data_IF_286699078799
#
_entry.id   IF_286699078799
#
_cell.length_a   1.000
_cell.length_b   1.000
_cell.length_c   1.000
_cell.angle_alpha   90.00
_cell.angle_beta   90.00
_cell.angle_gamma   90.00
#
_symmetry.space_group_name_H-M   'P 1'
#
loop_
_entity.id
_entity.type
_entity.pdbx_description
1 polymer ?
#
# COMPACT_ATOMS: atom_id res chain seq x y z
N UNK A 1 4.50 5.63 -7.27
CA UNK A 1 3.17 4.95 -7.19
C UNK A 1 2.24 4.23 -8.32
N UNK A 2 2.12 4.80 -9.30
CA UNK A 2 1.18 4.28 -10.40
C UNK A 2 2.09 3.03 -11.07
N UNK A 3 3.35 2.74 -11.09
CA UNK A 3 4.30 1.02 -11.09
C UNK A 3 3.24 0.10 -10.14
N UNK A 4 3.34 0.30 -8.67
CA UNK A 4 2.80 -0.23 -7.97
C UNK A 4 1.76 -0.62 -8.41
N UNK A 5 0.59 0.29 -8.29
CA UNK A 5 -0.66 -0.21 -8.89
C UNK A 5 -0.85 -0.97 -10.22
N UNK A 6 -0.36 -0.72 -11.32
CA UNK A 6 -0.31 -1.48 -12.28
C UNK A 6 0.53 -2.96 -11.87
N UNK A 7 1.45 -3.27 -11.63
CA UNK A 7 1.96 -4.33 -10.87
C UNK A 7 1.01 -5.21 -10.26
N UNK A 8 0.11 -4.39 -9.24
CA UNK A 8 -1.05 -5.02 -8.45
C UNK A 8 -2.06 -5.33 -9.00
N UNK A 9 -2.50 -4.46 -9.81
CA UNK A 9 -3.64 -5.07 -11.11
C UNK A 9 -3.23 -6.16 -11.64
N UNK A 10 -2.01 -6.06 -12.28
CA UNK A 10 -2.29 -7.62 -13.04
C UNK A 10 -1.70 -8.83 -12.84
N UNK A 11 -1.23 -8.74 -11.49
CA UNK A 11 -1.05 -9.87 -10.49
C UNK A 11 -2.34 -10.19 -9.90
N UNK A 12 -3.47 -9.76 -9.77
CA UNK A 12 -4.74 -9.80 -8.93
C UNK A 12 -5.55 -10.32 -10.59
N UNK A 13 -5.27 -9.13 -11.49
CA UNK A 13 -5.65 -9.95 -12.54
C UNK A 13 -5.27 -11.47 -13.18
N UNK A 14 -4.48 -11.32 -13.19
CA UNK A 14 -3.66 -13.26 -13.06
C UNK A 14 -3.88 -13.83 -12.31
N UNK A 15 -3.83 -13.48 -11.16
CA UNK A 15 -4.93 -14.69 -10.03
C UNK A 15 -6.25 -14.83 -10.34
N UNK A 16 -6.75 -13.84 -10.35
CA UNK A 16 -8.33 -14.39 -10.59
C UNK A 16 -8.88 -14.77 -12.02
N UNK A 17 -8.48 -15.02 -12.81
CA UNK A 17 -7.86 -15.28 -13.79
C UNK A 17 -8.06 -17.07 -13.86
N UNK A 18 -6.41 -17.39 -13.61
CA UNK A 18 -6.06 -18.42 -13.16
C UNK A 18 -6.99 -19.23 -12.11
N UNK A 19 -7.39 -18.49 -11.25
CA UNK A 19 -8.66 -19.28 -10.51
C UNK A 19 -9.82 -19.59 -10.90
N UNK A 20 -9.97 -18.89 -11.80
CA UNK A 20 -11.33 -19.42 -12.55
C UNK A 20 -11.24 -20.20 -13.58
N UNK A 21 -9.87 -20.30 -13.56
CA UNK A 21 -9.81 -22.33 -15.37
C UNK A 21 -9.79 -23.18 -14.19
N UNK A 22 -9.39 -23.07 -12.39
CA UNK A 22 -9.32 -24.17 -11.57
C UNK A 22 -10.58 -24.55 -11.42
N UNK A 23 -11.82 -23.49 -11.11
CA UNK A 23 -12.83 -23.99 -10.01
C UNK A 23 -14.08 -24.27 -10.88
N UNK A 24 -14.94 -24.91 -10.44
CA UNK A 24 -16.17 -24.75 -11.15
C UNK A 24 -17.17 -23.62 -11.16
N UNK A 25 -18.39 -23.21 -12.27
CA UNK A 25 -18.79 -22.05 -12.69
C UNK A 25 -19.26 -21.48 -11.61
N UNK A 26 -20.56 -22.43 -10.72
CA UNK A 26 -20.97 -21.75 -9.64
C UNK A 26 -19.92 -20.91 -8.39
N UNK A 27 -18.78 -21.39 -8.52
CA UNK A 27 -17.53 -20.27 -7.53
C UNK A 27 -16.52 -19.46 -8.53
N UNK A 28 -16.91 -19.10 -9.47
CA UNK A 28 -15.90 -18.45 -10.22
C UNK A 28 -16.28 -16.67 -10.02
N UNK A 29 -14.89 -16.41 -9.69
CA UNK A 29 -15.23 -14.44 -9.64
C UNK A 29 -15.59 -14.19 -10.82
N UNK A 30 -16.80 -12.93 -10.64
CA UNK A 30 -17.44 -12.25 -11.29
C UNK A 30 -16.53 -11.18 -12.14
N UNK A 31 -16.25 -11.32 -13.27
CA UNK A 31 -15.63 -9.61 -14.02
C UNK A 31 -13.99 -10.07 -13.12
N UNK A 32 -12.91 -10.58 -13.66
CA UNK A 32 -11.72 -11.22 -12.92
C UNK A 32 -10.76 -10.28 -13.34
N UNK A 33 -11.06 -9.55 -14.21
CA UNK A 33 -9.96 -8.76 -15.18
C UNK A 33 -10.70 -7.40 -14.49
N UNK A 34 -11.90 -6.95 -14.44
CA UNK A 34 -12.28 -5.40 -13.71
C UNK A 34 -12.00 -5.69 -11.72
N UNK A 35 -12.43 -6.77 -11.55
CA UNK A 35 -11.84 -7.36 -9.69
C UNK A 35 -10.50 -6.86 -9.51
N UNK A 36 -9.65 -7.51 -10.42
CA UNK A 36 -8.35 -7.61 -10.26
C UNK A 36 -7.40 -5.61 -10.65
N UNK A 37 -8.16 -5.27 -11.52
CA UNK A 37 -8.36 -3.64 -11.77
C UNK A 37 -8.42 -2.94 -10.79
N UNK A 38 -9.54 -3.77 -10.44
CA UNK A 38 -10.23 -2.53 -8.73
C UNK A 38 -9.12 -2.40 -8.19
N UNK A 39 -9.00 -3.95 -7.85
CA UNK A 39 -7.97 -4.67 -6.33
C UNK A 39 -6.62 -3.67 -6.25
N UNK A 40 -5.72 -3.53 -7.83
CA UNK A 40 -4.37 -2.55 -7.49
C UNK A 40 -5.06 -1.31 -7.56
N UNK A 41 -6.27 -0.22 -8.09
CA UNK A 41 -6.38 0.98 -7.27
C UNK A 41 -6.87 0.97 -6.48
N UNK A 42 -7.50 -0.17 -5.72
CA UNK A 42 -7.59 0.24 -4.10
C UNK A 42 -6.42 -0.12 -3.27
N UNK A 43 -4.99 -0.89 -3.78
CA UNK A 43 -3.58 -0.67 -3.16
C UNK A 43 -3.36 0.73 -3.01
N UNK A 44 -3.89 1.54 -3.00
CA UNK A 44 -3.53 2.89 -3.11
C UNK A 44 -4.11 3.13 -1.43
N UNK A 45 -4.62 2.25 -1.04
CA UNK A 45 -5.33 2.60 0.18
C UNK A 45 -4.42 1.40 1.42
N UNK A 46 -3.15 2.04 2.15
CA UNK A 46 -1.99 0.49 2.57
C UNK A 46 -2.74 0.08 3.24
N UNK A 47 -2.64 -1.15 3.64
CA UNK A 47 -3.29 -2.56 4.86
C UNK A 47 -4.91 -2.93 4.28
N UNK A 48 -5.65 -1.99 4.28
CA UNK A 48 -6.89 -2.21 3.84
C UNK A 48 -7.66 -2.62 2.28
N UNK A 49 -7.07 -1.60 1.69
CA UNK A 49 -7.23 -1.49 0.19
C UNK A 49 -8.05 -2.44 -0.61
N UNK A 50 -6.98 -3.66 -0.89
CA UNK A 50 -7.18 -4.76 -1.36
C UNK A 50 -7.83 -5.30 -0.69
N UNK A 51 -8.17 -5.52 0.61
CA UNK A 51 -9.57 -6.46 1.57
C UNK A 51 -10.84 -6.18 1.13
N UNK A 52 -10.86 -4.33 0.88
CA UNK A 52 -12.04 -4.14 0.68
C UNK A 52 -13.15 -4.58 -1.07
N UNK A 53 -11.74 -5.09 -1.87
CA UNK A 53 -12.29 -5.68 -3.07
C UNK A 53 -12.12 -7.07 -3.30
N UNK A 54 -11.09 -7.96 -2.36
CA UNK A 54 -11.76 -9.47 -2.37
C UNK A 54 -12.35 -9.98 -1.74
N UNK A 55 -12.49 -9.45 -0.42
CA UNK A 55 -13.69 -9.77 0.47
C UNK A 55 -15.15 -9.66 0.33
N UNK A 56 -15.52 -8.87 -0.26
CA UNK A 56 -16.84 -9.15 -0.86
C UNK A 56 -16.75 -9.88 -2.19
N UNK A 57 -15.77 -10.16 -2.82
CA UNK A 57 -16.06 -10.99 -4.13
C UNK A 57 -15.48 -12.12 -3.11
N UNK A 58 -15.22 -12.83 -2.06
CA UNK A 58 -15.44 -13.78 -1.85
C UNK A 58 -17.02 -14.23 -1.68
N UNK A 59 -17.31 -13.05 -0.68
CA UNK A 59 -18.45 -13.32 -0.06
C UNK A 59 -19.77 -13.41 -1.72
N UNK A 60 -19.43 -12.92 -2.25
CA UNK A 60 -20.11 -13.45 -3.58
C UNK A 60 -20.23 -14.46 -4.06
N UNK A 61 -18.59 -14.93 -4.12
CA UNK A 61 -18.37 -16.77 -4.67
C UNK A 61 -19.27 -17.47 -4.05
N UNK A 62 -19.41 -17.12 -2.46
CA UNK A 62 -19.92 -17.87 -1.82
C UNK A 62 -21.32 -17.74 -1.66
N UNK A 63 -22.13 -17.08 -1.68
CA UNK A 63 -23.40 -16.78 -2.15
C UNK A 63 -24.25 -18.17 -3.18
N UNK A 64 -23.97 -18.39 -3.84
CA UNK A 64 -24.58 -19.37 -4.25
C UNK A 64 -24.61 -20.61 -4.13
N UNK A 65 -23.43 -20.87 -3.19
CA UNK A 65 -23.48 -22.23 -2.45
C UNK A 65 -23.88 -22.47 -0.99
N UNK A 66 -24.00 -20.93 -0.53
CA UNK A 66 -24.46 -20.97 1.13
C UNK A 66 -25.89 -20.84 0.70
N UNK A 67 -26.99 -20.09 -0.11
CA UNK A 67 -28.11 -19.88 -0.69
C UNK A 67 -28.74 -20.72 -1.35
N UNK A 68 -28.40 -21.41 -2.20
CA UNK A 68 -28.37 -22.23 -3.29
C UNK A 68 -28.79 -23.72 -2.59
N UNK A 69 -29.11 -24.61 -3.44
CA UNK A 69 -29.03 -26.10 -3.58
C UNK A 69 -27.73 -26.71 -4.02
N UNK A 70 -26.59 -25.91 -3.89
CA UNK A 70 -25.19 -26.16 -3.85
C UNK A 70 -24.88 -26.84 -3.31
N UNK A 71 -23.47 -27.95 -3.90
CA UNK A 71 -22.93 -28.89 -2.73
C UNK A 71 -22.11 -27.99 -2.34
N UNK A 72 -22.25 -28.12 -0.55
CA UNK A 72 -21.03 -27.66 0.16
C UNK A 72 -19.70 -27.98 -0.07
N UNK A 73 -19.14 -28.80 -0.53
CA UNK A 73 -18.08 -29.17 -1.48
C UNK A 73 -17.16 -28.09 -2.05
N UNK A 74 -18.45 -26.99 -2.36
CA UNK A 74 -17.67 -26.12 -3.42
C UNK A 74 -17.18 -24.84 -2.56
N UNK A 75 -17.78 -24.94 -1.13
CA UNK A 75 -16.93 -24.17 -0.24
C UNK A 75 -15.55 -23.72 0.17
N UNK A 76 -14.87 -25.36 -0.57
CA UNK A 76 -13.23 -25.56 -0.30
C UNK A 76 -12.45 -25.10 -1.41
N UNK A 77 -13.46 -24.24 -2.40
CA UNK A 77 -12.80 -23.56 -3.66
C UNK A 77 -12.96 -22.44 -3.30
N UNK A 78 -14.26 -21.53 -2.57
CA UNK A 78 -14.53 -20.35 -2.04
C UNK A 78 -13.02 -20.19 -1.04
N UNK A 79 -12.95 -21.17 0.26
CA UNK A 79 -11.64 -20.75 0.92
C UNK A 79 -10.62 -20.80 0.08
N UNK A 80 -10.29 -21.33 -0.95
CA UNK A 80 -8.92 -21.33 -1.91
C UNK A 80 -8.80 -20.23 -2.57
N UNK A 81 -9.68 -19.58 -3.02
CA UNK A 81 -9.71 -17.94 -3.80
C UNK A 81 -9.42 -17.37 -2.48
N UNK A 82 -9.85 -17.51 -1.17
CA UNK A 82 -9.93 -16.08 0.09
C UNK A 82 -7.93 -16.27 -0.16
N UNK A 83 -7.41 -17.90 0.12
CA UNK A 83 -6.37 -18.10 0.33
C UNK A 83 -5.08 -17.47 -0.50
N UNK A 84 -5.76 -17.77 -1.79
CA UNK A 84 -5.00 -17.01 -3.20
C UNK A 84 -5.24 -15.48 -2.98
N UNK A 85 -6.26 -14.78 -2.78
CA UNK A 85 -6.33 -13.32 -2.22
C UNK A 85 -5.46 -12.82 -1.31
N UNK A 86 -5.36 -13.35 -0.04
CA UNK A 86 -4.26 -13.25 0.84
C UNK A 86 -3.00 -13.32 0.69
N UNK A 87 -2.65 -14.41 -0.36
CA UNK A 87 -1.05 -14.40 -0.27
C UNK A 87 -0.72 -13.87 -1.72
N UNK A 88 -1.09 -14.36 -2.72
CA UNK A 88 -1.27 -13.65 -3.97
C UNK A 88 -1.15 -12.31 -4.15
N UNK A 89 -2.71 -12.00 -3.80
CA UNK A 89 -2.75 -10.21 -4.05
C UNK A 89 -3.09 -9.33 -2.84
N UNK A 90 -2.28 -9.71 -1.38
CA UNK A 90 -2.32 -8.94 -0.75
C UNK A 90 -1.14 -9.28 -0.33
N UNK A 91 -0.87 -10.48 0.30
CA UNK A 91 0.62 -10.89 1.41
C UNK A 91 2.52 -10.31 0.81
N UNK A 92 2.23 -10.93 -0.42
CA UNK A 92 3.19 -10.86 -1.75
C UNK A 92 3.56 -10.01 -2.17
N UNK A 93 2.58 -8.83 -2.27
CA UNK A 93 3.07 -7.42 -3.40
C UNK A 93 2.94 -6.96 -1.63
N UNK A 94 2.43 -7.02 -0.71
CA UNK A 94 2.90 -6.02 0.42
C UNK A 94 4.30 -6.01 0.67
N UNK A 95 4.89 -7.30 1.04
CA UNK A 95 5.97 -7.97 1.31
C UNK A 95 7.36 -7.53 0.10
N UNK A 96 6.99 -8.06 -0.72
CA UNK A 96 8.16 -8.04 -1.94
C UNK A 96 7.69 -6.37 -2.68
N UNK A 97 6.67 -6.08 -3.33
CA UNK A 97 6.72 -5.15 -4.47
C UNK A 97 6.85 -3.73 -3.40
N UNK A 98 6.12 -3.07 -2.32
CA UNK A 98 6.47 -2.50 -1.56
C UNK A 98 7.57 -1.66 -1.15
N UNK A 99 8.16 -2.40 -1.07
CA UNK A 99 10.09 -2.01 -0.59
C UNK A 99 11.00 -2.26 -1.69
N UNK A 100 10.48 -2.85 -3.11
CA UNK A 100 11.29 -2.68 -4.35
C UNK A 100 10.56 -1.13 -4.81
N UNK A 101 9.46 -0.67 -4.61
CA UNK A 101 8.84 0.35 -5.86
C UNK A 101 9.09 1.73 -4.86
N UNK A 102 8.94 1.29 -3.18
CA UNK A 102 8.91 2.20 -2.32
C UNK A 102 10.36 2.90 -2.08
N UNK A 103 11.22 3.53 -3.18
CA UNK A 103 12.84 3.75 -2.53
C UNK A 103 12.75 4.33 -0.95
N UNK A 104 14.07 4.12 -0.90
CA UNK A 104 14.12 4.22 1.02
C UNK A 104 13.58 5.65 1.93
N UNK A 105 12.26 6.11 1.70
CA UNK A 105 12.03 6.80 2.18
C UNK A 105 10.95 6.03 3.73
N UNK A 106 11.57 6.22 4.58
CA UNK A 106 11.72 5.91 5.75
C UNK A 106 10.40 5.57 6.59
N UNK A 107 9.17 6.30 6.49
CA UNK A 107 8.18 6.20 7.25
C UNK A 107 6.50 5.40 6.94
N UNK A 108 7.02 4.88 6.59
CA UNK A 108 6.18 3.29 5.62
C UNK A 108 5.66 2.46 6.29
N UNK A 109 6.42 2.06 7.66
CA UNK A 109 5.98 1.05 8.91
C UNK A 109 5.42 2.04 10.06
N UNK A 110 6.04 3.04 9.88
CA UNK A 110 4.73 4.84 10.76
C UNK A 110 3.54 4.94 9.71
N UNK A 111 3.59 5.01 8.84
CA UNK A 111 2.09 4.82 8.44
C UNK A 111 1.39 3.51 7.94
N UNK A 112 1.89 2.34 8.34
CA UNK A 112 0.93 1.14 8.23
C UNK A 112 0.68 1.61 10.01
N UNK A 113 1.64 1.73 11.01
CA UNK A 113 1.22 1.85 12.06
C UNK A 113 0.11 2.76 12.60
N UNK A 114 0.06 3.53 11.81
CA UNK A 114 -1.19 4.61 11.83
C UNK A 114 -2.37 4.27 11.31
N UNK A 115 -2.46 3.28 10.07
CA UNK A 115 -3.73 2.64 9.19
C UNK A 115 -3.88 1.52 10.49
N UNK A 116 -3.03 1.17 11.45
CA UNK A 116 -3.52 -0.18 11.92
C UNK A 116 -4.52 0.11 13.31
N UNK A 117 -3.31 1.19 14.09
CA UNK A 117 -3.76 1.56 15.19
C UNK A 117 -4.72 2.74 15.22
N UNK A 118 -4.82 3.74 14.36
CA UNK A 118 -5.86 4.50 13.75
C UNK A 118 -7.28 3.86 14.24
N UNK A 119 -8.02 3.44 13.14
CA UNK A 119 -9.12 2.38 13.61
C UNK A 119 -9.58 1.69 14.92
N UNK A 120 -8.35 1.30 15.52
CA UNK A 120 -8.42 0.75 17.32
C UNK A 120 -9.02 1.75 17.97
N UNK A 121 -8.00 2.79 17.93
CA UNK A 121 -8.59 4.10 19.13
C UNK A 121 -9.71 5.20 18.61
N UNK A 122 -9.49 5.31 17.21
CA UNK A 122 -10.82 6.39 16.72
C UNK A 122 -11.91 5.41 15.90
N UNK A 123 -12.16 4.30 15.76
CA UNK A 123 -12.94 4.01 15.29
C UNK A 123 -13.01 3.93 13.39
N UNK A 124 -14.00 4.01 12.96
CA UNK A 124 -14.07 4.14 11.30
C UNK A 124 -13.31 5.75 10.75
N UNK A 125 -13.29 6.43 11.67
CA UNK A 125 -12.60 7.83 11.36
C UNK A 125 -11.38 7.99 11.71
N UNK A 126 -10.57 7.14 12.51
CA UNK A 126 -9.12 6.81 12.80
C UNK A 126 -8.21 6.03 11.00
N UNK A 127 -9.33 5.58 10.55
CA UNK A 127 -8.20 5.29 9.20
C UNK A 127 -8.13 6.16 8.31
N UNK A 128 -8.53 7.75 8.27
CA UNK A 128 -8.06 8.36 7.47
C UNK A 128 -7.41 9.64 8.67
N UNK A 129 -8.10 9.44 9.74
CA UNK A 129 -7.41 10.74 10.42
C UNK A 129 -5.80 10.66 11.13
N UNK A 130 -5.69 8.84 11.43
CA UNK A 130 -4.60 8.78 12.15
C UNK A 130 -3.44 8.98 11.67
N UNK A 131 -3.35 8.62 9.94
CA UNK A 131 -2.35 8.85 8.62
C UNK A 131 -2.24 10.58 8.58
N UNK A 132 -3.24 11.21 8.46
CA UNK A 132 -3.22 12.43 8.13
C UNK A 132 -2.18 13.32 9.44
N UNK A 133 -2.67 13.12 10.80
CA UNK A 133 -2.08 13.68 11.86
C UNK A 133 -0.42 13.08 12.08
N UNK A 134 -0.21 11.89 11.43
CA UNK A 134 1.11 11.23 11.23
C UNK A 134 1.66 11.81 10.50
N UNK A 135 1.60 12.12 9.35
CA UNK A 135 2.05 12.92 8.22
C UNK A 135 2.95 14.78 8.40
N UNK A 136 1.70 15.30 8.93
CA UNK A 136 1.82 16.68 9.73
C UNK A 136 2.57 16.41 10.67
N UNK A 137 2.79 15.57 12.29
CA UNK A 137 3.74 15.25 12.85
C UNK A 137 4.88 15.04 12.55
N UNK A 138 5.06 14.63 11.73
CA UNK A 138 6.50 13.80 10.96
C UNK A 138 7.06 15.18 10.51
N UNK A 139 6.51 15.98 9.70
CA UNK A 139 6.62 16.81 8.50
C UNK A 139 6.72 18.01 9.26
N UNK A 140 6.27 17.91 10.78
CA UNK A 140 6.27 19.11 11.55
C UNK A 140 7.89 19.03 12.37
N UNK A 141 7.63 17.88 12.75
CA UNK A 141 9.04 16.98 13.33
C UNK A 141 10.50 17.47 12.38
N UNK A 142 10.48 17.05 11.18
CA UNK A 142 11.66 17.11 10.16
C UNK A 142 11.78 18.30 9.92
N UNK A 143 10.90 19.38 9.59
CA UNK A 143 11.39 20.83 8.90
C UNK A 143 11.31 21.91 10.14
N UNK A 144 9.93 21.67 11.08
CA UNK A 144 10.30 23.18 12.02
C UNK A 144 10.63 22.68 13.30
N UNK A 145 10.84 21.33 13.63
CA UNK A 145 11.48 21.26 15.44
C UNK A 145 13.28 21.62 15.43
N UNK A 146 13.56 21.43 14.01
CA UNK A 146 15.09 21.83 14.39
C UNK A 146 15.31 23.14 14.05
N UNK A 147 14.64 24.15 12.98
CA UNK A 147 14.57 25.54 13.50
C UNK A 147 14.28 26.14 14.47
N UNK A 148 13.55 25.74 15.07
CA UNK A 148 12.63 26.07 16.22
C UNK A 148 13.43 25.57 17.70
N UNK A 149 14.36 24.42 17.69
CA UNK A 149 15.47 23.99 18.50
C UNK A 149 17.28 24.78 18.59
N UNK A 150 16.62 25.49 17.21
CA UNK A 150 17.72 26.86 17.26
C UNK A 150 19.46 25.83 16.84
N UNK A 151 18.78 24.47 16.04
CA UNK A 151 19.82 23.65 15.37
C UNK A 151 19.62 24.77 14.09
N UNK A 152 20.53 25.65 13.75
CA UNK A 152 20.65 26.29 12.58
C UNK A 152 21.38 25.04 11.62
N UNK A 153 21.40 25.35 10.51
CA UNK A 153 22.29 24.30 9.66
C UNK A 153 23.60 24.98 9.60
N UNK A 154 24.61 24.09 9.61
CA UNK A 154 25.69 25.27 9.59
C UNK A 154 25.64 25.91 8.27
N UNK A 155 25.79 27.12 8.16
CA UNK A 155 25.96 28.00 6.81
C UNK A 155 26.91 27.10 6.40
N UNK A 156 26.47 26.14 5.53
CA UNK A 156 27.38 25.70 4.08
C UNK A 156 27.28 26.45 2.96
N UNK A 157 28.75 26.95 3.49
CA UNK A 157 29.74 27.54 2.50
C UNK A 157 28.94 27.91 1.45
N UNK A 158 28.05 28.94 0.67
CA UNK A 158 27.27 28.79 0.09
C UNK A 158 28.09 27.96 -2.15
N UNK A 159 27.87 27.70 -2.54
CA UNK A 159 28.30 27.22 -3.67
C UNK A 159 29.48 28.08 -4.30
N UNK A 160 28.81 29.21 -4.33
CA UNK A 160 29.81 30.93 -4.59
C UNK A 160 31.11 31.03 -3.59
N UNK A 161 30.93 30.21 -2.18
CA UNK A 161 32.02 30.61 -1.17
C UNK A 161 33.37 29.40 -1.50
N UNK A 162 32.58 28.18 -1.67
CA UNK A 162 33.73 27.39 -2.59
C UNK A 162 34.34 27.21 -3.43
N UNK A 163 33.46 27.72 -4.78
CA UNK A 163 34.26 28.41 -5.90
C UNK A 163 35.38 29.85 -6.05
N UNK A 164 35.21 30.07 -4.80
CA UNK A 164 36.16 31.36 -4.59
C UNK A 164 37.25 30.69 -3.59
N UNK A 165 37.19 29.86 -2.61
CA UNK A 165 38.50 29.02 -2.08
C UNK A 165 39.19 28.46 -3.40
N UNK A 166 38.82 27.77 -4.23
CA UNK A 166 39.50 26.83 -5.42
C UNK A 166 39.99 27.61 -6.20
N UNK A 167 40.39 28.99 -6.39
CA UNK A 167 40.94 29.73 -7.37
C UNK A 167 42.03 30.52 -6.63
N UNK A 168 42.36 30.22 -5.59
CA UNK A 168 43.45 30.81 -4.68
C UNK A 168 44.17 32.24 -5.29
N UNK A 169 42.79 33.18 -4.54
CA UNK A 169 43.23 34.90 -4.94
C UNK A 169 43.67 35.06 -3.25
N UNK A 170 45.03 34.31 -3.44
CA UNK A 170 46.00 35.64 -2.47
C UNK A 170 46.25 36.85 -2.90
N UNK A 171 45.12 37.55 -2.14
CA UNK A 171 45.96 38.93 -1.80
C UNK A 171 47.31 39.05 -0.99
N UNK A 172 47.76 38.89 -1.42
CA UNK A 172 49.78 39.75 -1.48
C UNK A 172 49.63 41.31 -1.68
N UNK A 173 49.25 42.25 -0.94
CA UNK A 173 49.43 43.62 -1.32
C UNK A 173 49.30 43.74 0.29
#
# INVERSE_FOLDING_TARGET
NLLNVIAISLIAIAAFLGYNTLVPAPVEVPYPTLAGTLTGVASLIPVVGMKIVYLPLTVITALPVLLGSGDQGLLVYVAGFLLVAVVVVDTIPDLVLRPLLSGENTHVGLLMLAYTLGPVVLGFYGLFFAPIVLVIGLTFADTALPKLLGADEPEGLSSDQLRLSDFGVSKKG
#
